data_IF_545371947344
#
_entry.id   IF_545371947344
#
_cell.length_a   1.000
_cell.length_b   1.000
_cell.length_c   1.000
_cell.angle_alpha   90.00
_cell.angle_beta   90.00
_cell.angle_gamma   90.00
#
_symmetry.space_group_name_H-M   'P 1'
#
loop_
_entity.id
_entity.type
_entity.pdbx_description
1 polymer ?
#
# COMPACT_ATOMS: atom_id res chain seq x y z
N UNK A 1 -19.07 -28.94 -7.56
CA UNK A 1 -17.98 -29.02 -6.99
C UNK A 1 -18.10 -29.63 -6.00
N UNK A 2 -18.70 -30.68 -4.97
CA UNK A 2 -18.51 -31.10 -3.67
C UNK A 2 -16.55 -31.14 -2.86
N UNK A 3 -17.04 -30.57 -2.02
CA UNK A 3 -15.30 -30.45 -1.18
C UNK A 3 -15.04 -31.80 -0.43
N UNK A 4 -14.19 -32.78 -0.20
CA UNK A 4 -13.47 -33.69 0.52
C UNK A 4 -13.80 -33.24 1.65
N UNK A 5 -13.87 -34.47 2.54
CA UNK A 5 -13.92 -34.30 4.32
C UNK A 5 -12.67 -33.55 4.93
N UNK A 6 -11.83 -34.82 4.53
CA UNK A 6 -10.74 -34.41 4.68
C UNK A 6 -9.41 -33.18 4.54
N UNK A 7 -10.39 -32.63 3.18
CA UNK A 7 -9.69 -31.63 3.14
C UNK A 7 -10.67 -29.75 3.29
N UNK A 8 -12.08 -30.70 4.23
CA UNK A 8 -12.42 -29.60 4.82
C UNK A 8 -12.23 -28.87 6.35
N UNK A 9 -12.12 -30.35 6.81
CA UNK A 9 -11.28 -30.87 8.20
C UNK A 9 -10.25 -29.45 8.35
N UNK A 10 -9.26 -29.78 7.64
CA UNK A 10 -7.96 -28.74 7.56
C UNK A 10 -8.51 -27.16 7.79
N UNK A 11 -9.62 -26.59 7.36
CA UNK A 11 -9.83 -25.23 7.34
C UNK A 11 -10.58 -24.67 8.75
N UNK A 12 -9.54 -24.00 10.00
CA UNK A 12 -10.36 -23.58 10.92
C UNK A 12 -10.17 -22.34 11.14
N UNK A 13 -9.52 -21.41 10.54
CA UNK A 13 -9.43 -19.92 11.02
C UNK A 13 -9.76 -18.93 9.87
N UNK A 14 -9.60 -19.50 8.22
CA UNK A 14 -9.49 -18.98 7.24
C UNK A 14 -10.99 -19.53 6.08
N UNK A 15 -12.37 -20.03 6.29
CA UNK A 15 -13.05 -20.59 6.14
C UNK A 15 -13.35 -19.72 4.89
N UNK A 16 -13.44 -19.60 3.66
CA UNK A 16 -13.45 -18.70 2.57
C UNK A 16 -15.59 -18.97 2.57
N UNK A 17 -15.71 -17.48 2.58
CA UNK A 17 -17.33 -17.58 2.19
C UNK A 17 -17.52 -15.95 1.65
N UNK A 18 -18.89 -16.38 0.52
CA UNK A 18 -19.10 -15.28 0.05
C UNK A 18 -19.56 -13.95 1.01
N UNK A 19 -19.19 -12.77 0.57
CA UNK A 19 -19.21 -11.79 1.17
C UNK A 19 -21.03 -11.00 0.65
N UNK A 20 -21.59 -11.26 1.22
CA UNK A 20 -23.33 -10.77 1.28
C UNK A 20 -23.24 -9.28 1.24
N UNK A 21 -22.66 -8.85 2.97
CA UNK A 21 -23.30 -7.44 3.49
C UNK A 21 -22.81 -7.45 4.32
N UNK A 22 -22.23 -5.88 4.80
CA UNK A 22 -21.80 -5.75 6.43
C UNK A 22 -22.47 -6.05 7.40
N UNK A 23 -24.08 -5.83 7.09
CA UNK A 23 -24.64 -6.24 8.33
C UNK A 23 -25.06 -7.98 8.54
N UNK A 24 -24.66 -8.45 7.64
CA UNK A 24 -25.05 -10.14 7.46
C UNK A 24 -23.59 -10.46 8.62
N UNK A 25 -22.54 -9.81 8.25
CA UNK A 25 -21.28 -10.24 8.56
C UNK A 25 -21.35 -10.09 9.63
N UNK A 26 -21.87 -9.01 10.37
CA UNK A 26 -22.06 -8.15 12.08
C UNK A 26 -22.74 -8.77 12.43
N UNK A 27 -24.20 -9.66 12.01
CA UNK A 27 -24.77 -10.40 13.00
C UNK A 27 -24.43 -11.72 13.62
N UNK A 28 -23.12 -12.44 11.99
CA UNK A 28 -22.92 -13.91 12.69
C UNK A 28 -21.67 -13.82 13.42
N UNK A 29 -20.71 -12.74 13.89
CA UNK A 29 -19.33 -12.27 14.32
C UNK A 29 -18.66 -13.78 14.11
N UNK A 30 -18.90 -14.05 13.06
CA UNK A 30 -17.55 -15.29 12.34
C UNK A 30 -16.45 -14.89 11.84
N UNK A 31 -15.20 -14.55 13.09
CA UNK A 31 -14.45 -14.18 12.97
C UNK A 31 -13.39 -15.44 12.16
N UNK A 32 -13.25 -16.49 12.44
CA UNK A 32 -12.93 -17.49 11.33
C UNK A 32 -13.15 -17.26 9.18
N UNK A 33 -13.85 -16.59 9.28
CA UNK A 33 -14.80 -16.77 8.22
C UNK A 33 -13.63 -15.67 7.27
N UNK A 34 -13.40 -15.63 6.00
CA UNK A 34 -12.76 -14.62 5.67
C UNK A 34 -12.95 -14.49 3.81
N UNK A 35 -13.21 -13.04 3.63
CA UNK A 35 -14.06 -12.90 2.04
C UNK A 35 -13.01 -12.27 1.20
N UNK A 36 -13.29 -12.90 -0.24
CA UNK A 36 -12.06 -12.71 -1.11
C UNK A 36 -13.33 -11.09 -1.93
N UNK A 37 -12.19 -10.56 -2.53
CA UNK A 37 -12.53 -9.31 -3.25
C UNK A 37 -11.97 -9.19 -4.29
N UNK A 38 -12.45 -9.21 -5.32
CA UNK A 38 -11.56 -8.04 -6.84
C UNK A 38 -11.18 -7.09 -6.90
N UNK A 39 -9.77 -6.78 -6.95
CA UNK A 39 -9.74 -4.95 -6.85
C UNK A 39 -10.49 -4.05 -7.01
N UNK A 40 -11.68 -3.97 -7.79
CA UNK A 40 -12.67 -3.02 -8.44
C UNK A 40 -13.77 -2.98 -7.10
N UNK A 41 -14.08 -4.60 -6.84
CA UNK A 41 -14.79 -4.48 -5.44
C UNK A 41 -14.52 -3.84 -4.50
N UNK A 42 -13.19 -4.38 -3.96
CA UNK A 42 -12.50 -3.61 -3.02
C UNK A 42 -12.33 -2.11 -3.22
N UNK A 43 -12.18 -1.61 -4.49
CA UNK A 43 -11.92 0.31 -4.38
C UNK A 43 -13.47 0.80 -4.38
N UNK A 44 -14.44 -0.11 -4.93
CA UNK A 44 -15.61 0.47 -4.68
C UNK A 44 -16.41 0.60 -3.43
N UNK A 45 -16.03 -0.93 -2.58
CA UNK A 45 -16.16 -0.44 -0.77
C UNK A 45 -15.35 0.64 -0.15
N UNK A 46 -14.43 0.63 -0.33
CA UNK A 46 -13.28 1.79 0.13
C UNK A 46 -13.98 3.26 -0.15
N UNK A 47 -14.53 3.38 -1.37
CA UNK A 47 -15.01 4.42 -1.17
C UNK A 47 -16.26 5.01 -1.38
N UNK A 48 -17.13 3.65 -1.36
CA UNK A 48 -18.57 3.70 -1.15
C UNK A 48 -18.80 3.79 0.88
N UNK A 49 -18.18 2.90 1.34
CA UNK A 49 -18.51 2.12 2.73
C UNK A 49 -16.83 2.36 3.22
N UNK A 50 -15.96 2.90 3.01
CA UNK A 50 -14.95 2.96 4.28
C UNK A 50 -14.97 2.84 5.24
N UNK A 51 -15.61 3.63 6.18
CA UNK A 51 -15.76 3.30 7.74
C UNK A 51 -15.72 2.10 7.97
N UNK A 52 -17.27 1.20 7.29
CA UNK A 52 -17.86 0.01 7.58
C UNK A 52 -16.67 -0.79 6.88
N UNK A 53 -16.38 -0.59 6.25
CA UNK A 53 -15.39 -1.77 5.49
C UNK A 53 -13.91 -2.08 6.34
N UNK A 54 -13.52 -1.15 6.82
CA UNK A 54 -12.29 -0.98 8.40
C UNK A 54 -12.61 -1.42 9.64
N UNK A 55 -13.98 -1.28 10.01
CA UNK A 55 -14.97 -2.15 11.22
C UNK A 55 -14.88 -3.88 11.05
N UNK A 56 -14.86 -4.04 9.57
CA UNK A 56 -15.23 -5.00 8.88
C UNK A 56 -13.97 -6.00 9.20
N UNK A 57 -13.02 -5.02 8.82
CA UNK A 57 -12.16 -5.66 8.46
C UNK A 57 -10.89 -5.85 9.90
N UNK A 58 -11.55 -5.20 10.93
CA UNK A 58 -11.41 -5.50 12.23
C UNK A 58 -11.87 -7.02 12.98
N UNK A 59 -12.61 -7.96 12.43
CA UNK A 59 -12.87 -8.80 12.79
C UNK A 59 -12.90 -10.03 11.96
N UNK A 60 -13.07 -9.44 10.69
CA UNK A 60 -12.91 -10.67 9.61
C UNK A 60 -11.51 -10.12 8.76
N UNK A 61 -10.47 -11.35 7.80
CA UNK A 61 -9.74 -11.25 6.85
C UNK A 61 -10.56 -11.06 5.77
N UNK A 62 -10.23 -9.76 4.87
CA UNK A 62 -10.46 -9.51 3.58
C UNK A 62 -8.93 -9.93 2.58
N UNK A 63 -9.76 -10.69 1.82
CA UNK A 63 -8.21 -10.73 0.91
C UNK A 63 -8.88 -10.37 -0.74
N UNK A 64 -7.83 -9.61 -1.09
CA UNK A 64 -8.35 -8.51 -2.22
C UNK A 64 -7.12 -8.99 -3.26
N UNK A 65 -7.61 -9.00 -4.50
CA UNK A 65 -6.65 -10.53 -5.78
C UNK A 65 -6.60 -8.90 -7.07
N UNK A 66 -5.95 -9.39 -8.14
CA UNK A 66 -6.26 -8.60 -9.11
C UNK A 66 -7.12 -8.84 -10.41
N UNK A 67 -7.64 -8.04 -11.20
CA UNK A 67 -8.74 -8.25 -12.08
C UNK A 67 -7.83 -9.63 -13.08
N UNK A 68 -8.65 -10.51 -13.30
CA UNK A 68 -8.47 -11.23 -14.44
C UNK A 68 -7.97 -11.26 -16.00
N UNK A 69 -8.78 -9.80 -16.14
CA UNK A 69 -8.39 -9.27 -17.17
C UNK A 69 -6.97 -8.37 -16.91
N UNK A 70 -6.03 -8.50 -16.00
CA UNK A 70 -4.58 -8.30 -15.79
C UNK A 70 -3.79 -9.16 -16.75
N UNK A 71 -3.97 -10.13 -17.79
CA UNK A 71 -3.65 -10.88 -18.55
C UNK A 71 -1.90 -10.55 -18.15
N UNK A 72 -1.05 -9.56 -18.66
CA UNK A 72 -0.13 -9.13 -18.26
C UNK A 72 0.70 -9.48 -16.95
N UNK A 73 -0.26 -9.87 -15.94
CA UNK A 73 0.27 -9.71 -14.35
C UNK A 73 0.58 -8.68 -13.78
N UNK A 74 -0.08 -7.49 -14.17
CA UNK A 74 0.28 -5.94 -13.88
C UNK A 74 -0.19 -6.09 -12.72
N UNK A 75 -0.01 -5.23 -11.45
CA UNK A 75 -0.61 -5.10 -10.53
C UNK A 75 -1.49 -3.73 -10.04
N UNK A 76 -2.80 -3.51 -8.86
CA UNK A 76 -2.98 -2.23 -8.57
C UNK A 76 -1.79 -1.96 -7.53
N UNK A 77 -2.25 -0.89 -7.14
CA UNK A 77 -1.83 -0.44 -6.00
C UNK A 77 -2.57 -0.68 -4.35
N UNK A 78 -1.14 -1.28 -4.05
CA UNK A 78 -1.76 -2.21 -2.73
C UNK A 78 -1.85 -1.19 -1.29
N UNK A 79 -1.76 0.20 -1.82
CA UNK A 79 -1.96 0.92 -0.48
C UNK A 79 -3.68 1.41 -0.66
N UNK A 80 -4.06 1.50 -1.40
CA UNK A 80 -5.22 2.08 -1.40
C UNK A 80 -6.14 0.67 -0.85
N UNK A 81 -5.89 -0.88 -0.43
CA UNK A 81 -6.44 -1.69 -0.37
C UNK A 81 -6.05 -1.52 1.25
N UNK A 82 -4.91 -1.04 1.69
CA UNK A 82 -4.33 -1.32 3.28
C UNK A 82 -5.38 -0.10 3.88
N UNK A 83 -5.58 0.97 3.39
CA UNK A 83 -6.20 2.10 3.35
C UNK A 83 -7.85 1.72 3.91
N UNK A 84 -8.41 0.85 3.74
CA UNK A 84 -9.41 -0.15 3.57
C UNK A 84 -8.88 -0.63 4.77
N UNK A 85 -8.13 -1.23 5.67
CA UNK A 85 -7.79 -2.39 6.33
C UNK A 85 -7.76 -3.71 5.91
N UNK A 86 -8.18 -3.98 4.77
CA UNK A 86 -7.32 -5.68 4.47
C UNK A 86 -6.56 -5.89 4.04
N UNK A 87 -6.33 -7.16 4.35
CA UNK A 87 -4.79 -7.86 5.24
C UNK A 87 -4.60 -8.34 4.36
N UNK A 88 -4.83 -8.72 3.38
CA UNK A 88 -4.46 -10.20 2.73
C UNK A 88 -4.28 -9.42 1.00
N UNK A 89 -3.62 -8.55 0.74
CA UNK A 89 -3.25 -7.89 -0.24
C UNK A 89 -2.73 -8.56 -1.60
N UNK A 90 -3.11 -9.55 -2.20
CA UNK A 90 -2.89 -10.17 -3.32
C UNK A 90 -2.16 -9.92 -4.31
N UNK A 91 -0.76 -9.94 -4.84
CA UNK A 91 -0.05 -8.94 -5.81
C UNK A 91 0.99 -10.21 -6.85
N UNK A 92 1.04 -9.83 -7.36
CA UNK A 92 1.95 -10.45 -8.89
C UNK A 92 3.07 -10.84 -8.48
N UNK A 93 3.77 -11.21 -7.52
CA UNK A 93 5.17 -11.02 -7.08
C UNK A 93 6.54 -11.47 -7.95
N UNK A 94 5.91 -11.81 -9.73
CA UNK A 94 6.49 -11.70 -10.78
C UNK A 94 7.38 -10.50 -10.87
N UNK A 95 6.24 -10.23 -11.00
CA UNK A 95 6.12 -8.48 -11.68
C UNK A 95 6.60 -7.25 -10.76
N UNK A 96 7.52 -6.88 -11.37
CA UNK A 96 8.19 -5.57 -10.72
C UNK A 96 7.72 -4.64 -11.10
N UNK A 97 7.40 -3.55 -10.62
CA UNK A 97 6.68 -2.08 -10.37
C UNK A 97 6.59 -1.56 -9.11
N UNK A 98 6.34 -0.23 -9.30
CA UNK A 98 5.74 0.63 -8.23
C UNK A 98 4.95 -0.15 -6.88
N UNK A 99 3.91 -0.73 -7.23
CA UNK A 99 3.47 -1.59 -6.28
C UNK A 99 3.78 -2.98 -5.71
N UNK A 100 4.90 -3.63 -6.67
CA UNK A 100 5.65 -3.96 -5.82
C UNK A 100 6.94 -3.57 -4.83
N UNK A 101 7.67 -2.81 -5.13
CA UNK A 101 8.22 -1.91 -4.56
C UNK A 101 7.59 -1.43 -2.95
N UNK A 102 6.42 -0.88 -2.98
CA UNK A 102 5.37 -0.37 -1.76
C UNK A 102 5.83 -1.42 -0.84
N UNK A 103 5.02 -2.87 -1.60
CA UNK A 103 4.89 -4.29 -1.04
C UNK A 103 6.09 -4.48 -0.49
N UNK A 104 7.21 -4.65 -0.90
CA UNK A 104 8.52 -4.65 -0.22
C UNK A 104 8.71 -3.57 0.66
N UNK A 105 8.81 -2.39 0.30
CA UNK A 105 8.74 -1.48 1.26
C UNK A 105 7.67 -1.47 2.89
N UNK A 106 6.50 -2.26 2.34
CA UNK A 106 5.87 -2.45 3.77
C UNK A 106 6.63 -3.39 4.67
N UNK A 107 6.65 -4.51 3.51
CA UNK A 107 7.18 -5.86 4.74
C UNK A 107 8.44 -6.13 5.48
N UNK A 108 9.07 -5.03 4.78
CA UNK A 108 10.77 -4.76 5.58
C UNK A 108 10.98 -4.36 7.24
N UNK A 109 9.51 -3.84 7.22
CA UNK A 109 8.79 -3.37 8.59
C UNK A 109 9.13 -4.86 9.55
N UNK A 110 8.76 -4.49 10.82
CA UNK A 110 8.63 -5.76 11.69
C UNK A 110 9.47 -6.88 11.44
N UNK A 111 10.85 -6.93 11.55
CA UNK A 111 12.34 -7.93 11.06
C UNK A 111 11.94 -8.79 9.78
N UNK A 112 11.40 -8.01 8.86
CA UNK A 112 10.40 -9.32 7.86
C UNK A 112 9.55 -10.19 7.79
N UNK A 113 9.01 -10.30 8.95
CA UNK A 113 7.77 -11.23 9.37
C UNK A 113 6.88 -11.61 8.29
N UNK A 114 6.43 -10.83 7.45
CA UNK A 114 5.41 -10.90 6.64
C UNK A 114 4.17 -10.20 7.48
N UNK A 115 4.32 -9.88 9.01
CA UNK A 115 3.10 -9.44 9.13
C UNK A 115 3.34 -7.90 10.23
N UNK A 116 2.62 -6.87 9.96
CA UNK A 116 2.64 -5.61 10.13
C UNK A 116 1.22 -4.70 10.67
N UNK A 117 1.25 -4.60 12.53
CA UNK A 117 0.19 -4.47 13.47
C UNK A 117 -0.23 -3.05 12.67
N UNK A 118 -1.77 -3.13 11.89
CA UNK A 118 -2.32 -2.00 11.78
C UNK A 118 -2.86 -1.28 12.78
N UNK A 119 -2.52 0.44 12.34
CA UNK A 119 -2.69 1.29 12.98
C UNK A 119 -3.56 1.40 14.10
N UNK A 120 -4.20 1.93 15.21
CA UNK A 120 -4.70 2.08 16.14
C UNK A 120 -6.18 2.22 16.22
N UNK A 121 -6.43 3.53 15.26
CA UNK A 121 -7.42 4.00 14.18
C UNK A 121 -8.14 3.11 13.55
N UNK A 122 -7.72 1.87 12.98
CA UNK A 122 -7.76 0.86 11.87
C UNK A 122 -8.34 -0.91 12.66
N UNK A 123 -7.77 -0.65 14.20
CA UNK A 123 -8.23 -1.86 15.07
C UNK A 123 -9.52 -1.57 16.01
N UNK A 124 -9.37 -0.25 16.55
CA UNK A 124 -10.81 0.57 17.28
C UNK A 124 -12.27 0.55 16.51
N UNK A 125 -12.89 0.00 16.93
CA UNK A 125 -14.02 -0.36 16.37
C UNK A 125 -15.14 0.85 16.45
N UNK A 126 -14.78 1.83 17.30
CA UNK A 126 -15.10 3.11 18.09
C UNK A 126 -15.06 4.16 17.09
N UNK A 127 -14.00 4.21 16.48
CA UNK A 127 -12.88 5.32 15.67
C UNK A 127 -13.71 5.08 14.60
N UNK A 128 -14.40 6.04 13.83
CA UNK A 128 -14.82 6.12 12.04
C UNK A 128 -13.69 6.94 11.40
N UNK A 129 -13.02 6.10 10.86
CA UNK A 129 -11.52 6.29 10.14
C UNK A 129 -12.43 6.30 8.60
N UNK A 130 -12.79 7.42 7.80
CA UNK A 130 -12.51 7.47 6.24
C UNK A 130 -11.54 7.72 5.56
N UNK A 131 -10.96 6.50 4.89
CA UNK A 131 -10.05 6.80 4.26
C UNK A 131 -10.20 7.95 3.30
N UNK A 132 -11.43 8.27 2.35
CA UNK A 132 -11.60 8.93 1.41
C UNK A 132 -11.73 10.64 2.44
N UNK A 133 -11.97 11.06 3.43
CA UNK A 133 -12.14 12.14 4.03
C UNK A 133 -11.47 11.66 4.92
N UNK A 134 -10.14 12.06 5.43
CA UNK A 134 -9.57 11.69 6.35
C UNK A 134 -9.61 13.40 7.40
N UNK A 135 -10.72 13.05 8.48
CA UNK A 135 -10.35 13.84 9.40
C UNK A 135 -9.58 14.12 10.66
N UNK A 136 -9.16 15.14 11.06
CA UNK A 136 -8.03 15.12 12.26
C UNK A 136 -8.96 14.92 13.62
N UNK A 137 -8.23 14.22 14.57
CA UNK A 137 -8.58 13.98 15.42
C UNK A 137 -9.72 12.57 15.86
N UNK A 138 -9.40 11.40 14.81
CA UNK A 138 -9.66 10.22 14.80
C UNK A 138 -8.33 9.45 14.75
N UNK A 139 -7.66 9.51 15.63
CA UNK A 139 -6.21 9.30 15.96
C UNK A 139 -5.29 9.54 14.45
N UNK A 140 -5.68 10.38 13.66
CA UNK A 140 -4.74 10.93 12.67
C UNK A 140 -3.97 12.06 13.21
N UNK A 141 -2.60 12.27 13.40
CA UNK A 141 -1.78 13.19 13.64
C UNK A 141 -1.29 13.94 12.08
N UNK A 142 -2.04 15.13 11.50
CA UNK A 142 -0.86 15.40 10.73
C UNK A 142 -0.04 16.07 11.23
N UNK A 143 1.24 15.81 10.46
CA UNK A 143 2.71 15.93 10.23
C UNK A 143 3.14 16.68 9.06
N UNK A 144 4.17 17.21 8.78
CA UNK A 144 5.15 18.17 7.91
C UNK A 144 6.15 17.27 7.71
N UNK A 145 6.27 16.92 6.16
CA UNK A 145 7.62 16.09 5.46
C UNK A 145 8.14 16.72 4.56
N UNK A 146 9.41 17.21 4.85
CA UNK A 146 10.18 17.67 4.06
C UNK A 146 11.47 16.80 3.69
N UNK A 147 11.15 16.71 2.06
CA UNK A 147 12.45 15.83 1.74
C UNK A 147 13.15 16.44 0.53
N UNK A 148 14.66 16.53 0.85
CA UNK A 148 15.81 17.12 0.53
C UNK A 148 16.38 16.04 -0.39
N UNK A 149 16.29 16.23 -1.75
CA UNK A 149 17.37 15.28 -2.52
C UNK A 149 18.79 16.37 -2.61
N UNK A 150 19.70 15.75 -2.09
CA UNK A 150 21.28 16.11 -2.19
C UNK A 150 22.19 15.71 -3.10
N UNK A 151 21.98 14.45 -3.51
CA UNK A 151 22.80 13.77 -3.92
C UNK A 151 22.92 12.40 -4.13
N UNK A 152 23.25 11.73 -5.40
CA UNK A 152 22.99 10.54 -5.81
C UNK A 152 24.23 10.30 -6.12
N UNK A 153 24.76 8.79 -5.49
CA UNK A 153 26.23 7.76 -5.38
C UNK A 153 26.25 6.41 -6.17
N UNK A 154 27.04 6.48 -7.30
CA UNK A 154 27.22 5.09 -7.76
C UNK A 154 26.10 4.68 -8.65
N UNK A 155 25.10 5.48 -9.23
CA UNK A 155 24.18 5.13 -9.96
C UNK A 155 24.19 4.37 -10.97
N UNK A 156 23.72 3.18 -11.24
CA UNK A 156 23.87 1.33 -12.00
C UNK A 156 23.58 2.46 -13.50
N UNK A 157 24.35 2.12 -14.18
CA UNK A 157 24.50 2.05 -15.73
C UNK A 157 22.88 1.66 -16.55
N UNK A 158 22.18 2.01 -16.57
CA UNK A 158 20.94 1.78 -17.15
C UNK A 158 20.63 0.49 -18.25
N UNK A 159 21.63 1.40 -19.31
CA UNK A 159 22.02 1.00 -20.50
C UNK A 159 23.14 0.01 -20.36
N UNK A 160 23.77 -0.97 -20.40
CA UNK A 160 24.57 -2.04 -20.28
C UNK A 160 25.36 -2.28 -21.77
N UNK A 161 24.67 -1.62 -23.06
CA UNK A 161 24.99 -1.81 -24.09
C UNK A 161 25.91 -1.06 -24.40
N UNK A 162 25.54 0.62 -23.85
CA UNK A 162 26.45 1.30 -24.79
C UNK A 162 27.52 1.88 -23.49
N UNK A 163 28.49 1.50 -23.81
CA UNK A 163 29.27 1.50 -22.33
C UNK A 163 29.78 2.89 -22.18
N UNK A 164 30.15 3.64 -22.96
CA UNK A 164 30.03 4.75 -23.29
C UNK A 164 28.89 6.52 -22.79
N UNK A 165 27.30 5.55 -22.48
CA UNK A 165 26.47 6.10 -22.51
C UNK A 165 26.82 6.85 -20.73
N UNK A 166 26.65 7.89 -20.84
CA UNK A 166 26.50 8.95 -19.42
C UNK A 166 24.94 8.88 -18.93
N UNK A 167 24.91 8.41 -17.49
CA UNK A 167 23.62 8.52 -16.69
C UNK A 167 23.11 10.04 -16.80
N UNK A 168 21.81 10.26 -17.55
CA UNK A 168 21.12 11.60 -16.89
C UNK A 168 19.71 11.36 -15.87
N UNK A 169 20.29 11.44 -14.62
CA UNK A 169 19.52 11.19 -13.49
C UNK A 169 18.33 12.51 -13.59
N UNK A 170 16.90 11.57 -13.23
CA UNK A 170 16.03 12.18 -12.40
C UNK A 170 15.71 11.59 -11.51
N UNK A 171 15.26 12.37 -10.27
CA UNK A 171 14.39 11.82 -9.03
C UNK A 171 13.04 12.10 -8.91
N UNK A 172 12.45 10.99 -8.96
CA UNK A 172 11.35 11.08 -8.41
C UNK A 172 11.04 10.77 -7.18
N UNK A 173 10.19 11.55 -6.28
CA UNK A 173 9.74 11.76 -5.04
C UNK A 173 7.79 11.29 -5.18
N UNK A 174 7.37 10.53 -4.31
CA UNK A 174 6.01 9.99 -4.48
C UNK A 174 5.86 9.38 -2.88
N UNK A 175 4.75 10.30 -2.35
CA UNK A 175 3.95 10.15 -1.12
C UNK A 175 2.64 9.07 -1.91
N UNK A 176 2.87 7.96 -1.17
CA UNK A 176 1.19 6.93 -0.85
C UNK A 176 0.53 6.95 0.39
N UNK A 177 -0.56 7.15 0.40
CA UNK A 177 -1.21 6.93 1.31
C UNK A 177 -2.72 7.26 1.59
N UNK A 178 -3.48 7.68 2.32
CA UNK A 178 -4.83 8.28 1.81
C UNK A 178 -4.69 9.31 0.88
N UNK A 179 -5.77 9.46 -0.31
CA UNK A 179 -6.13 10.36 -0.97
C UNK A 179 -5.37 11.46 -0.77
N UNK A 180 -5.88 12.50 -0.01
CA UNK A 180 -5.49 13.86 0.66
C UNK A 180 -3.57 13.91 0.74
N UNK A 181 -2.96 13.02 1.15
CA UNK A 181 -1.29 12.48 1.40
C UNK A 181 -0.78 12.46 -0.32
N UNK A 182 -1.70 11.77 -1.12
CA UNK A 182 -0.81 11.92 -2.07
C UNK A 182 -0.03 12.73 -2.80
N UNK A 183 0.78 12.72 -3.07
CA UNK A 183 1.78 13.65 -4.07
C UNK A 183 2.98 13.38 -4.68
N UNK A 184 3.50 13.80 -6.02
CA UNK A 184 4.43 13.68 -6.67
C UNK A 184 5.03 14.71 -6.69
N UNK A 185 6.28 15.00 -6.95
CA UNK A 185 7.42 15.98 -7.19
C UNK A 185 8.57 15.17 -8.19
N UNK A 186 8.96 16.35 -8.74
CA UNK A 186 10.36 15.24 -9.51
C UNK A 186 11.62 16.28 -9.87
N UNK A 187 12.59 15.85 -9.42
CA UNK A 187 13.65 16.93 -9.46
C UNK A 187 13.99 17.55 -11.09
N UNK A 188 14.66 18.20 -11.74
CA UNK A 188 15.18 18.69 -12.98
C UNK A 188 16.13 17.79 -13.37
N UNK A 189 16.11 17.18 -14.75
CA UNK A 189 17.09 16.63 -14.98
C UNK A 189 18.53 16.74 -14.65
N UNK A 190 19.67 16.13 -14.99
CA UNK A 190 20.76 16.93 -15.16
C UNK A 190 21.67 15.98 -16.17
N UNK A 191 22.10 17.11 -17.09
CA UNK A 191 22.49 16.45 -18.58
C UNK A 191 24.21 16.14 -18.13
N UNK A 192 24.65 14.81 -18.33
CA UNK A 192 25.93 14.57 -18.39
C UNK A 192 26.70 14.55 -16.67
N UNK A 193 26.12 14.93 -15.68
CA UNK A 193 26.29 15.58 -14.62
C UNK A 193 25.74 14.44 -13.41
N UNK A 194 26.87 13.35 -13.00
CA UNK A 194 26.97 12.47 -12.12
C UNK A 194 27.04 13.20 -10.68
N UNK A 195 27.22 14.38 -10.70
CA UNK A 195 27.26 15.18 -9.62
C UNK A 195 26.68 16.67 -8.95
N UNK A 196 25.90 16.96 -7.92
CA UNK A 196 25.88 18.01 -6.76
C UNK A 196 24.41 18.61 -7.00
N UNK A 197 23.81 19.67 -6.12
CA UNK A 197 22.49 19.75 -5.46
C UNK A 197 21.88 20.41 -5.69
N UNK A 198 20.55 20.39 -5.45
CA UNK A 198 19.34 21.25 -5.02
C UNK A 198 18.35 21.17 -3.85
N UNK A 199 18.21 22.60 -3.94
CA UNK A 199 17.52 22.82 -2.42
C UNK A 199 15.88 22.79 -2.77
N UNK A 200 15.34 22.26 -1.80
CA UNK A 200 14.12 22.71 -1.05
C UNK A 200 13.67 22.23 0.47
N UNK A 201 13.02 23.51 1.37
CA UNK A 201 12.93 24.12 3.14
C UNK A 201 12.18 23.16 3.60
N UNK A 202 12.86 23.15 5.03
CA UNK A 202 11.98 23.46 6.39
C UNK A 202 11.86 21.81 7.26
N UNK A 203 11.93 22.40 8.49
CA UNK A 203 12.68 21.34 9.94
C UNK A 203 11.48 21.08 10.48
N UNK A 204 11.61 19.66 11.40
CA UNK A 204 11.40 19.35 12.25
C UNK A 204 11.09 18.00 12.93
N UNK A 205 12.09 17.09 13.89
CA UNK A 205 12.08 15.88 14.20
C UNK A 205 10.74 15.23 15.11
N UNK A 206 9.88 14.91 14.39
CA UNK A 206 8.93 14.26 14.83
C UNK A 206 8.42 12.78 13.96
N UNK A 207 8.86 12.15 14.82
CA UNK A 207 8.28 10.17 14.70
C UNK A 207 6.79 10.41 13.90
N UNK A 208 6.69 10.28 12.75
CA UNK A 208 5.97 10.04 11.83
C UNK A 208 5.22 8.77 11.94
N UNK A 209 4.17 8.42 12.65
CA UNK A 209 3.66 7.21 12.93
C UNK A 209 2.37 7.45 11.83
N UNK A 210 2.32 6.87 10.96
CA UNK A 210 0.97 6.54 9.42
C UNK A 210 1.53 5.40 9.64
N UNK A 211 0.32 4.75 9.71
CA UNK A 211 0.88 3.40 8.92
C UNK A 211 0.50 3.14 7.53
N UNK A 212 0.63 4.06 6.78
CA UNK A 212 -0.43 4.10 5.49
C UNK A 212 0.57 4.83 4.88
N UNK A 213 1.54 5.89 5.41
CA UNK A 213 2.49 6.92 4.04
C UNK A 213 3.75 6.09 3.92
N UNK A 214 3.93 6.40 2.45
CA UNK A 214 4.75 5.57 1.85
C UNK A 214 5.91 6.51 1.33
N UNK A 215 7.49 6.72 1.15
CA UNK A 215 7.79 7.65 0.67
C UNK A 215 8.48 6.69 -0.58
N UNK A 216 8.29 7.12 -1.56
CA UNK A 216 8.73 6.20 -2.81
C UNK A 216 9.56 6.93 -3.47
N UNK A 217 10.79 6.41 -3.83
CA UNK A 217 12.01 7.45 -4.27
C UNK A 217 12.64 6.70 -5.43
N UNK A 218 12.35 6.86 -7.18
CA UNK A 218 12.61 6.71 -7.95
C UNK A 218 13.63 7.34 -8.70
N UNK A 219 14.87 7.04 -9.34
CA UNK A 219 15.39 7.66 -9.90
C UNK A 219 15.51 6.81 -11.72
N UNK A 220 15.46 7.70 -12.69
CA UNK A 220 14.95 7.41 -14.20
C UNK A 220 16.50 7.90 -14.90
N UNK A 221 16.88 7.22 -15.72
CA UNK A 221 17.23 8.14 -16.97
C UNK A 221 16.36 8.47 -17.93
N UNK A 222 16.80 9.59 -17.97
CA UNK A 222 16.17 10.74 -19.06
C UNK A 222 17.05 10.25 -20.74
#
# INVERSE_FOLDING_TARGET
QRLMSELSDMVIYCQSTHFHSFDQTWSRQAAHETSSFAETKAKKLIAENGPTFIIHNTLQLSKVYPLGSRIDSSNFNPQEMWNGGCQLVALNFQKPGMEMDLNKGKFRQNGHSGYILKPDFMRDRSIQFDPSRPISGSGLNRKQLTIKIITAQQLPKVNKEKKNSIVDPLVRVEIHGVPDDNATQKTTHIENNGYRHIHLLSRDSASLSPATLFVWIKIKNV
#
